data_IF_108041836536
#
_entry.id   IF_108041836536
#
_cell.length_a   1.000
_cell.length_b   1.000
_cell.length_c   1.000
_cell.angle_alpha   90.00
_cell.angle_beta   90.00
_cell.angle_gamma   90.00
#
_symmetry.space_group_name_H-M   'P 1'
#
loop_
_entity.id
_entity.type
_entity.pdbx_description
1 polymer ?
#
# COMPACT_ATOMS: atom_id res chain seq x y z
N UNK A 1 3.09 14.28 10.13
CA UNK A 1 3.87 14.01 9.22
C UNK A 1 4.58 12.97 9.23
N UNK A 2 4.83 12.94 7.87
CA UNK A 2 5.34 11.10 7.34
C UNK A 2 6.86 10.91 7.95
N UNK A 3 6.95 9.58 8.99
CA UNK A 3 7.59 9.02 9.92
C UNK A 3 7.60 7.63 9.39
N UNK A 4 8.50 6.77 10.19
CA UNK A 4 8.61 5.30 9.92
C UNK A 4 7.54 5.03 9.96
N UNK A 5 6.91 5.58 10.46
CA UNK A 5 5.49 4.55 11.36
C UNK A 5 4.50 4.41 9.68
N UNK A 6 4.58 5.72 8.84
CA UNK A 6 3.98 5.74 7.89
C UNK A 6 4.36 4.46 7.20
N UNK A 7 5.78 4.13 6.67
CA UNK A 7 6.76 3.09 6.15
C UNK A 7 6.15 1.89 6.58
N UNK A 8 5.79 1.83 7.58
CA UNK A 8 5.73 0.23 8.57
C UNK A 8 3.94 0.08 7.92
N UNK A 9 3.01 0.93 8.19
CA UNK A 9 1.63 0.95 7.80
C UNK A 9 1.73 0.51 6.56
N UNK A 10 2.48 1.00 4.97
CA UNK A 10 2.67 0.29 4.09
C UNK A 10 2.97 -1.04 3.62
N UNK A 11 3.90 -1.47 4.52
CA UNK A 11 4.55 -2.90 4.72
C UNK A 11 3.25 -3.53 4.99
N UNK A 12 2.42 -3.28 6.40
CA UNK A 12 1.77 -3.86 6.86
C UNK A 12 0.30 -4.24 5.77
N UNK A 13 0.28 -3.09 4.90
CA UNK A 13 -1.22 -2.79 3.70
C UNK A 13 -0.24 -4.13 2.44
N UNK A 14 0.54 -4.27 2.26
CA UNK A 14 1.02 -5.17 1.25
C UNK A 14 0.83 -6.44 1.52
N UNK A 15 1.62 -6.86 2.85
CA UNK A 15 1.28 -8.33 3.90
C UNK A 15 -0.22 -8.48 3.92
N UNK A 16 -0.93 -7.92 4.52
CA UNK A 16 -2.22 -8.10 4.44
C UNK A 16 -3.09 -8.48 3.38
N UNK A 17 -2.73 -7.95 2.07
CA UNK A 17 -3.01 -8.42 0.66
C UNK A 17 -2.76 -10.19 0.47
N UNK A 18 -1.39 -10.50 0.86
CA UNK A 18 -1.34 -11.37 0.60
C UNK A 18 -2.04 -12.87 0.50
N UNK A 19 -3.38 -12.82 1.31
CA UNK A 19 -4.24 -14.18 1.17
C UNK A 19 -4.78 -13.86 -0.04
N UNK A 20 -5.68 -12.47 0.15
CA UNK A 20 -6.50 -12.32 -1.24
C UNK A 20 -6.07 -12.45 -2.84
N UNK A 21 -4.95 -12.01 -2.81
CA UNK A 21 -3.76 -12.28 -4.02
C UNK A 21 -4.01 -13.74 -4.48
N UNK A 22 -3.64 -14.39 -3.40
CA UNK A 22 -3.10 -15.89 -3.98
C UNK A 22 -4.70 -16.53 -4.26
N UNK A 23 -5.70 -16.05 -3.28
CA UNK A 23 -7.05 -16.28 -3.54
C UNK A 23 -7.32 -15.90 -5.45
N UNK A 24 -7.33 -14.84 -5.54
CA UNK A 24 -8.02 -14.47 -7.09
C UNK A 24 -6.53 -15.12 -8.01
N UNK A 25 -5.70 -15.19 -7.73
CA UNK A 25 -4.50 -15.41 -9.05
C UNK A 25 -4.60 -17.35 -8.83
N UNK A 26 -4.74 -18.19 -7.77
CA UNK A 26 -4.67 -19.57 -8.01
C UNK A 26 -6.51 -19.95 -7.96
N UNK A 27 -7.35 -19.20 -7.53
CA UNK A 27 -8.34 -19.69 -7.21
C UNK A 27 -9.42 -18.89 -8.14
N UNK A 28 -9.38 -17.94 -8.79
CA UNK A 28 -9.95 -17.29 -9.70
C UNK A 28 -11.16 -16.07 -9.14
N UNK A 29 -11.04 -15.96 -7.43
CA UNK A 29 -12.29 -15.45 -6.65
C UNK A 29 -12.40 -14.08 -6.79
N UNK A 30 -13.31 -13.82 -7.60
CA UNK A 30 -13.61 -12.22 -8.32
C UNK A 30 -14.30 -11.10 -7.10
N UNK A 31 -14.16 -11.83 -5.39
CA UNK A 31 -14.22 -10.75 -5.12
C UNK A 31 -12.98 -10.42 -4.16
N UNK A 32 -12.07 -11.38 -4.10
CA UNK A 32 -10.49 -11.01 -3.56
C UNK A 32 -10.03 -10.69 -4.74
N UNK A 33 -9.92 -10.52 -5.97
CA UNK A 33 -9.59 -9.62 -7.11
C UNK A 33 -10.48 -8.45 -7.01
N UNK A 34 -11.64 -8.16 -6.13
CA UNK A 34 -11.73 -6.61 -6.00
C UNK A 34 -11.49 -6.35 -5.02
N UNK A 35 -10.79 -6.61 -3.51
CA UNK A 35 -10.37 -6.12 -2.17
C UNK A 35 -8.69 -5.89 -2.71
N UNK A 36 -8.49 -6.63 -3.23
CA UNK A 36 -6.79 -6.93 -4.07
C UNK A 36 -6.58 -5.11 -4.86
N UNK A 37 -7.56 -4.94 -5.75
CA UNK A 37 -7.03 -3.81 -6.46
C UNK A 37 -7.79 -2.53 -5.54
N UNK A 38 -8.33 -2.65 -4.35
CA UNK A 38 -8.52 -1.65 -3.81
C UNK A 38 -7.59 -1.61 -2.66
N UNK A 39 -6.84 -2.58 -2.26
CA UNK A 39 -5.73 -2.60 -1.24
C UNK A 39 -4.55 -1.67 -2.23
N UNK A 40 -4.44 -2.01 -3.29
CA UNK A 40 -3.32 -1.39 -4.02
C UNK A 40 -3.42 -0.15 -4.16
N UNK A 41 -5.01 0.21 -4.78
CA UNK A 41 -5.03 1.85 -4.85
C UNK A 41 -4.67 2.64 -3.19
N UNK A 42 -4.62 2.24 -2.58
CA UNK A 42 -4.65 2.71 -1.11
C UNK A 42 -3.04 2.33 -0.72
N UNK A 43 -2.24 1.37 -1.19
CA UNK A 43 -0.73 1.19 -1.34
C UNK A 43 -0.07 2.79 -2.44
N UNK A 44 -0.71 2.53 -3.58
CA UNK A 44 -0.34 3.97 -4.28
C UNK A 44 -0.63 5.21 -3.60
N UNK A 45 -1.30 5.68 -3.36
CA UNK A 45 -2.02 6.48 -2.42
C UNK A 45 -0.87 6.93 -1.24
N UNK A 46 -1.02 5.67 -0.38
CA UNK A 46 0.28 5.83 0.71
C UNK A 46 1.73 6.26 0.43
N UNK A 47 2.00 5.57 -0.59
CA UNK A 47 3.46 5.35 -1.23
C UNK A 47 3.62 6.89 -1.34
N UNK A 48 2.62 7.31 -2.68
CA UNK A 48 2.80 8.74 -3.30
C UNK A 48 2.97 10.29 -1.88
N UNK A 49 2.05 9.67 -1.08
CA UNK A 49 2.52 10.77 0.42
C UNK A 49 3.49 10.80 0.93
N UNK A 50 4.03 9.33 1.31
CA UNK A 50 5.82 9.30 1.79
C UNK A 50 6.37 9.92 1.20
N UNK A 51 6.49 9.77 -0.12
CA UNK A 51 7.67 10.38 -1.20
C UNK A 51 7.50 11.57 -1.32
N UNK A 52 6.42 12.34 -1.07
CA UNK A 52 6.10 13.72 -1.42
C UNK A 52 6.66 14.23 -0.01
N UNK A 53 6.33 13.98 0.97
CA UNK A 53 6.68 14.39 2.80
C UNK A 53 8.35 14.08 2.48
N UNK A 54 8.95 13.18 2.10
CA UNK A 54 10.61 12.95 2.09
C UNK A 54 11.24 14.02 1.22
N UNK A 55 10.66 14.51 -0.04
CA UNK A 55 10.78 15.83 -0.89
C UNK A 55 10.78 16.63 -0.28
N UNK A 56 9.88 17.03 0.69
CA UNK A 56 9.62 18.56 1.10
C UNK A 56 10.41 18.20 2.50
N UNK A 57 10.68 17.49 3.41
CA UNK A 57 11.93 17.67 4.25
C UNK A 57 13.38 17.54 4.01
N UNK A 58 14.03 17.02 2.43
CA UNK A 58 14.74 17.79 1.55
C UNK A 58 14.84 18.76 1.45
N UNK A 59 13.83 19.52 0.94
CA UNK A 59 13.45 21.17 0.72
C UNK A 59 14.23 21.59 1.39
N UNK A 60 13.33 21.35 2.73
CA UNK A 60 13.56 22.06 4.17
C UNK A 60 14.47 22.37 4.98
N UNK A 61 15.61 21.61 4.36
CA UNK A 61 17.18 21.41 5.00
C UNK A 61 17.85 22.30 3.81
#
# INVERSE_FOLDING_TARGET
MANFDKFQELKALVDGLETDADKFFTKGNSAAGTRVRKGLQDIKNLSQELRLNIQELKNKK
#
